data_IF_977067383014
#
_entry.id   IF_977067383014
#
_cell.length_a   1.000
_cell.length_b   1.000
_cell.length_c   1.000
_cell.angle_alpha   90.00
_cell.angle_beta   90.00
_cell.angle_gamma   90.00
#
_symmetry.space_group_name_H-M   'P 1'
#
loop_
_entity.id
_entity.type
_entity.pdbx_description
1 polymer ?
#
# COMPACT_ATOMS: atom_id res chain seq x y z
N UNK A 1 4.22 13.82 3.28
CA UNK A 1 3.44 12.49 3.98
C UNK A 1 4.94 11.47 4.16
N UNK A 2 5.25 11.60 5.65
CA UNK A 2 6.31 10.44 6.00
C UNK A 2 5.96 8.71 5.29
N UNK A 3 7.12 8.31 4.72
CA UNK A 3 6.61 6.59 4.03
C UNK A 3 6.71 6.26 5.30
N UNK A 4 5.83 5.01 5.34
CA UNK A 4 5.61 3.72 6.31
C UNK A 4 7.35 3.05 5.81
N UNK A 5 7.22 2.80 7.45
CA UNK A 5 8.80 2.42 7.77
C UNK A 5 9.74 2.94 8.30
N UNK A 6 9.16 4.06 8.21
CA UNK A 6 10.29 5.66 8.15
C UNK A 6 10.28 6.20 9.84
N UNK A 7 11.39 7.11 10.18
CA UNK A 7 11.10 7.43 11.79
C UNK A 7 10.27 7.87 12.36
N UNK A 8 9.47 8.14 11.62
CA UNK A 8 8.09 9.31 11.70
C UNK A 8 7.08 8.26 11.45
N UNK A 9 6.80 7.33 10.82
CA UNK A 9 5.87 5.89 10.84
C UNK A 9 6.27 4.91 10.70
N UNK A 10 6.58 4.35 11.63
CA UNK A 10 7.59 2.68 12.18
C UNK A 10 6.25 1.99 11.84
N UNK A 11 6.49 0.75 11.16
CA UNK A 11 5.57 -0.52 10.84
C UNK A 11 5.09 -1.24 11.97
N UNK A 12 3.76 -1.53 12.43
CA UNK A 12 3.09 -1.88 13.35
C UNK A 12 2.89 -3.13 12.77
N UNK A 13 3.60 -4.23 13.77
CA UNK A 13 3.43 -5.68 13.46
C UNK A 13 3.06 -6.31 15.03
N UNK A 14 1.89 -7.28 14.97
CA UNK A 14 1.79 -7.92 15.82
C UNK A 14 1.68 -9.68 15.90
N UNK A 15 2.63 -10.48 16.16
CA UNK A 15 2.73 -11.64 16.03
C UNK A 15 2.78 -12.41 17.43
N UNK A 16 1.77 -13.58 17.35
CA UNK A 16 1.89 -14.70 18.39
C UNK A 16 2.92 -15.11 19.32
N UNK A 17 4.09 -15.11 18.35
CA UNK A 17 5.12 -16.23 19.10
C UNK A 17 6.64 -14.95 18.94
N UNK A 18 7.29 -15.18 19.90
CA UNK A 18 9.25 -14.73 19.67
C UNK A 18 9.77 -15.17 18.54
N UNK A 19 10.03 -16.21 18.29
CA UNK A 19 10.55 -16.75 17.29
C UNK A 19 9.83 -15.82 15.65
N UNK A 20 8.79 -15.99 15.63
CA UNK A 20 8.08 -14.75 14.62
C UNK A 20 8.13 -13.26 14.37
N UNK A 21 8.51 -12.77 15.74
CA UNK A 21 9.10 -11.10 15.98
C UNK A 21 10.47 -11.42 15.89
N UNK A 22 11.52 -12.35 15.82
CA UNK A 22 12.54 -12.26 15.51
C UNK A 22 12.47 -12.17 13.80
N UNK A 23 11.79 -13.30 13.39
CA UNK A 23 12.21 -13.21 11.86
C UNK A 23 11.28 -11.99 11.05
N UNK A 24 10.60 -11.20 11.56
CA UNK A 24 10.01 -10.35 10.91
C UNK A 24 11.11 -8.89 11.16
N UNK A 25 11.63 -8.83 12.59
CA UNK A 25 12.31 -8.01 12.81
C UNK A 25 13.90 -7.45 12.25
N UNK A 26 14.31 -9.66 11.92
CA UNK A 26 15.55 -9.12 10.88
C UNK A 26 15.02 -9.16 9.51
N UNK A 27 14.18 -9.77 9.07
CA UNK A 27 13.52 -8.81 7.56
C UNK A 27 13.01 -7.06 7.31
N UNK A 28 12.61 -6.62 8.15
CA UNK A 28 12.64 -5.38 8.63
C UNK A 28 13.86 -4.61 8.85
N UNK A 29 15.11 -4.79 9.38
CA UNK A 29 15.52 -4.75 9.49
C UNK A 29 16.85 -4.74 7.98
N UNK A 30 16.92 -5.57 7.49
CA UNK A 30 17.79 -5.94 6.54
C UNK A 30 16.93 -4.90 5.13
N UNK A 31 15.96 -4.43 5.55
CA UNK A 31 15.03 -3.66 4.60
C UNK A 31 15.21 -2.22 4.45
N UNK A 32 15.96 -1.89 5.92
CA UNK A 32 16.49 -0.76 6.65
C UNK A 32 14.81 0.19 6.84
N UNK A 33 13.95 -0.83 7.28
CA UNK A 33 12.57 -0.36 7.99
C UNK A 33 12.47 -0.24 9.40
N UNK A 34 11.94 0.82 10.00
CA UNK A 34 11.58 1.15 11.25
C UNK A 34 10.23 0.43 11.86
N UNK A 35 10.38 -0.76 12.59
CA UNK A 35 9.49 -1.84 13.07
C UNK A 35 8.71 -1.71 14.35
N UNK A 36 7.60 -1.64 14.72
CA UNK A 36 7.54 -2.14 16.42
C UNK A 36 6.78 -3.45 16.21
N UNK A 37 7.23 -4.47 17.00
CA UNK A 37 6.90 -5.72 17.27
C UNK A 37 6.00 -5.46 18.74
N UNK A 38 4.83 -6.44 18.48
CA UNK A 38 4.10 -6.49 19.65
C UNK A 38 3.64 -8.31 19.76
N UNK A 39 4.65 -9.04 20.75
CA UNK A 39 4.08 -10.48 20.81
C UNK A 39 2.85 -10.70 21.68
N UNK A 40 1.27 -10.93 20.91
CA UNK A 40 0.29 -11.33 21.30
C UNK A 40 -0.20 -12.42 21.29
N UNK A 41 -0.08 -13.06 22.42
CA UNK A 41 -0.22 -15.05 21.52
C UNK A 41 -2.01 -15.11 21.81
N UNK A 42 -2.71 -14.27 22.41
CA UNK A 42 -3.71 -14.66 22.34
C UNK A 42 -5.09 -13.38 20.88
N UNK A 43 -4.30 -12.84 20.19
CA UNK A 43 -4.64 -12.35 19.36
C UNK A 43 -4.40 -12.86 17.80
N UNK A 44 -4.97 -12.91 16.78
CA UNK A 44 -4.78 -12.52 15.15
C UNK A 44 -3.69 -11.92 15.27
N UNK A 45 -2.46 -12.92 14.35
CA UNK A 45 -1.04 -11.82 13.57
C UNK A 45 -1.60 -10.21 12.42
N UNK A 46 -1.36 -10.00 12.92
CA UNK A 46 -1.07 -9.02 12.03
C UNK A 46 -0.25 -8.19 11.73
N UNK A 47 0.04 -8.38 9.98
CA UNK A 47 1.67 -7.96 9.16
C UNK A 47 1.21 -7.32 8.43
N UNK A 48 -0.21 -6.53 8.35
CA UNK A 48 -0.54 -5.65 7.47
C UNK A 48 0.23 -4.50 6.37
N UNK A 49 1.44 -3.66 8.35
CA UNK A 49 2.08 -3.20 7.46
C UNK A 49 3.30 -3.48 6.49
N UNK A 50 3.83 -4.56 7.14
CA UNK A 50 4.87 -5.82 6.44
C UNK A 50 4.59 -5.49 5.21
N UNK A 51 3.37 -6.23 4.86
CA UNK A 51 2.70 -6.51 3.64
C UNK A 51 2.71 -5.08 2.35
N UNK A 52 2.24 -4.28 3.41
CA UNK A 52 1.88 -2.85 2.57
C UNK A 52 4.04 -2.62 2.26
N UNK A 53 4.44 -2.30 2.90
CA UNK A 53 5.94 -2.15 2.74
C UNK A 53 6.88 -2.87 1.66
N UNK A 54 6.33 -4.36 1.49
CA UNK A 54 6.91 -5.65 0.33
C UNK A 54 5.86 -5.02 -0.62
N UNK A 55 4.58 -4.54 -0.91
CA UNK A 55 3.37 -4.65 -2.33
C UNK A 55 3.37 -2.65 -1.54
N UNK A 56 3.82 -1.92 -2.17
CA UNK A 56 3.88 -0.79 -1.68
C UNK A 56 2.65 -0.46 -3.10
N UNK A 57 1.62 -0.26 -2.88
CA UNK A 57 0.24 0.69 -3.94
C UNK A 57 0.57 1.22 -5.03
N UNK A 58 0.54 0.55 -6.39
CA UNK A 58 1.01 1.50 -7.71
C UNK A 58 0.11 2.28 -7.80
N UNK A 59 0.31 3.96 -7.73
CA UNK A 59 -0.42 4.94 -8.03
C UNK A 59 -1.12 4.38 -9.28
N UNK A 60 -2.40 4.59 -9.43
CA UNK A 60 -3.32 4.59 -10.59
C UNK A 60 -2.96 5.37 -11.37
N UNK A 61 -2.98 5.08 -12.97
CA UNK A 61 -2.24 6.30 -13.54
C UNK A 61 -3.30 5.67 -14.80
N UNK A 62 -4.33 7.10 -14.46
CA UNK A 62 -5.44 6.92 -15.57
C UNK A 62 -4.56 7.81 -16.71
N UNK A 63 -5.08 6.92 -17.65
CA UNK A 63 -5.09 8.14 -18.77
C UNK A 63 -5.88 9.09 -19.20
N UNK A 64 -5.25 10.59 -19.35
CA UNK A 64 -6.19 11.95 -19.07
C UNK A 64 -6.62 11.85 -20.27
N UNK A 65 -8.14 11.06 -20.62
CA UNK A 65 -8.75 11.78 -21.82
C UNK A 65 -9.14 13.30 -21.42
N UNK A 66 -8.58 13.60 -22.82
CA UNK A 66 -8.87 15.36 -23.25
C UNK A 66 -10.55 15.10 -23.52
N UNK A 67 -11.29 16.17 -22.70
CA UNK A 67 -12.79 16.44 -22.72
C UNK A 67 -12.90 16.65 -24.20
N UNK A 68 -12.73 17.12 -24.87
CA UNK A 68 -13.11 17.59 -26.04
C UNK A 68 -12.74 16.07 -27.04
N UNK A 69 -11.45 15.38 -26.80
CA UNK A 69 -11.47 14.07 -27.64
C UNK A 69 -12.40 13.60 -28.17
N UNK A 70 -12.15 13.10 -29.06
CA UNK A 70 -13.30 11.62 -29.68
C UNK A 70 -13.36 10.66 -28.30
N UNK A 71 -14.92 10.28 -27.97
CA UNK A 71 -14.91 9.49 -26.97
C UNK A 71 -14.26 7.72 -27.24
N UNK A 72 -13.68 7.25 -26.58
CA UNK A 72 -13.11 5.92 -26.53
C UNK A 72 -14.33 4.78 -26.64
N UNK A 73 -15.07 5.18 -26.49
CA UNK A 73 -16.86 4.58 -26.46
C UNK A 73 -17.14 4.06 -28.00
N UNK A 74 -16.48 4.61 -28.87
CA UNK A 74 -17.11 4.75 -30.10
C UNK A 74 -18.33 5.17 -30.47
N UNK A 75 -19.18 6.21 -30.10
CA UNK A 75 -20.17 7.12 -30.39
C UNK A 75 -19.84 8.22 -31.13
N UNK A 76 -18.55 8.39 -31.81
CA UNK A 76 -18.44 9.69 -32.52
C UNK A 76 -18.39 11.06 -31.68
N UNK A 77 -19.04 11.14 -30.60
CA UNK A 77 -19.03 12.23 -29.40
C UNK A 77 -18.15 12.52 -29.01
N UNK A 78 -17.64 13.82 -28.44
CA UNK A 78 -16.72 14.17 -27.77
C UNK A 78 -16.58 13.78 -26.52
N UNK A 79 -15.62 13.40 -25.53
CA UNK A 79 -15.52 12.85 -24.47
C UNK A 79 -16.48 13.64 -23.33
N UNK A 80 -16.61 14.63 -23.55
CA UNK A 80 -17.45 15.62 -22.37
C UNK A 80 -19.27 15.29 -22.46
N UNK A 81 -19.11 15.40 -23.56
CA UNK A 81 -20.98 15.08 -24.08
C UNK A 81 -21.21 13.25 -24.32
N UNK A 82 -20.52 12.58 -23.78
CA UNK A 82 -20.72 10.81 -23.68
C UNK A 82 -20.51 10.16 -22.75
N UNK A 83 -19.07 10.24 -22.10
CA UNK A 83 -18.64 9.12 -21.06
C UNK A 83 -18.69 9.81 -20.07
N UNK A 84 -18.39 11.70 -20.03
CA UNK A 84 -18.05 12.20 -18.53
C UNK A 84 -19.73 13.38 -18.04
N UNK A 85 -20.64 12.81 -18.61
CA UNK A 85 -21.97 13.59 -18.29
C UNK A 85 -22.77 11.82 -18.27
#
# INVERSE_FOLDING_TARGET
>A
MSKLGSKEKPAIVKVQTQQRAEEVLALCNSKGWQVIVGVEPYKNEDISDVERLLNPPKPVTSEKIERNASCPCGSGKKYKKCCLN
#
